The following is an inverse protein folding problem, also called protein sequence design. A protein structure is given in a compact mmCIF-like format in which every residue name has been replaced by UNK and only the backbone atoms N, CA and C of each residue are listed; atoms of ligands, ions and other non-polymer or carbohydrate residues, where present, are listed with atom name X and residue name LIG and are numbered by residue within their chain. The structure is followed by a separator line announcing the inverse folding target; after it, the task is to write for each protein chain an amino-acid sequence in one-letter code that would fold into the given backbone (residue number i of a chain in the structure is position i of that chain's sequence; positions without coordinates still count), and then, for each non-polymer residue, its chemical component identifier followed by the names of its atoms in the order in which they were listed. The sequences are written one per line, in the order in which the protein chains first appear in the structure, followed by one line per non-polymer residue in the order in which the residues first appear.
data_IF_510152161263
#
_entry.id   IF_510152161263
#
_cell.length_a   1.000
_cell.length_b   1.000
_cell.length_c   1.000
_cell.angle_alpha   90.00
_cell.angle_beta   90.00
_cell.angle_gamma   90.00
#
_symmetry.space_group_name_H-M   'P 1'
#
loop_
_entity.id
_entity.type
_entity.pdbx_description
1 polymer ?
#
# COMPACT_ATOMS: atom_id res chain seq x y z
N UNK A 1 -9.59 -4.88 -2.22
CA UNK A 1 -9.44 -5.55 -1.06
C UNK A 1 -8.30 -6.26 -1.88
N UNK A 2 -7.12 -6.72 -1.14
CA UNK A 2 -5.84 -7.03 -1.62
C UNK A 2 -5.95 -8.45 -1.22
N UNK A 3 -7.41 -9.35 -0.62
CA UNK A 3 -7.56 -10.71 -1.16
C UNK A 3 -7.70 -10.87 -2.82
N UNK A 4 -8.25 -10.27 -3.63
CA UNK A 4 -8.28 -10.53 -5.11
C UNK A 4 -7.14 -10.82 -5.75
N UNK A 5 -5.63 -10.81 -4.79
CA UNK A 5 -4.09 -10.75 -5.78
C UNK A 5 -3.59 -11.81 -4.91
N UNK A 6 -3.90 -12.46 -3.57
CA UNK A 6 -3.64 -13.16 -2.38
C UNK A 6 -1.97 -13.15 -2.41
N UNK A 7 -1.95 -11.44 -2.15
CA UNK A 7 -0.57 -10.85 -2.23
C UNK A 7 -0.59 -10.82 -0.50
N UNK A 8 0.91 -11.54 -0.42
CA UNK A 8 1.36 -11.76 1.18
C UNK A 8 1.59 -10.31 1.87
N UNK A 9 2.12 -10.30 2.77
CA UNK A 9 2.37 -8.80 3.45
C UNK A 9 3.97 -8.84 3.27
N UNK A 10 4.71 -9.87 2.67
CA UNK A 10 5.96 -9.88 2.26
C UNK A 10 6.60 -9.36 1.09
N UNK A 11 5.21 -9.37 0.29
CA UNK A 11 5.09 -9.52 -1.15
C UNK A 11 5.31 -7.74 -1.44
N UNK A 12 4.54 -7.11 -0.87
CA UNK A 12 4.57 -5.87 -0.46
C UNK A 12 5.70 -4.96 -0.42
N UNK A 13 6.48 -5.52 0.65
CA UNK A 13 7.47 -4.88 0.86
C UNK A 13 8.76 -4.36 -0.39
N UNK A 14 8.94 -4.65 -1.40
CA UNK A 14 9.87 -4.28 -2.49
C UNK A 14 9.23 -2.75 -3.10
N UNK A 15 7.71 -2.88 -2.66
CA UNK A 15 6.86 -1.40 -3.24
C UNK A 15 6.56 -0.63 -2.23
N UNK A 16 6.99 -0.88 -0.78
CA UNK A 16 6.17 -0.20 0.42
C UNK A 16 7.49 0.25 1.30
N UNK A 17 8.32 -0.76 1.48
CA UNK A 17 9.47 -0.99 2.18
C UNK A 17 9.43 -1.81 3.14
N UNK A 18 9.95 -1.46 4.62
CA UNK A 18 9.99 -2.31 5.72
C UNK A 18 8.72 -3.04 6.24
N UNK A 19 8.67 -4.75 6.48
CA UNK A 19 7.60 -4.84 7.26
C UNK A 19 6.83 -4.22 7.97
N UNK A 20 6.83 -3.53 9.05
CA UNK A 20 6.73 -2.35 10.00
C UNK A 20 5.83 -1.31 9.24
N UNK A 21 5.97 -0.80 7.73
CA UNK A 21 5.86 0.00 7.39
C UNK A 21 4.54 -0.74 6.35
N UNK A 22 4.63 -1.44 6.01
CA UNK A 22 3.91 -2.44 5.31
C UNK A 22 2.18 -2.64 6.16
N UNK A 23 2.41 -2.66 7.52
CA UNK A 23 1.23 -3.19 8.62
C UNK A 23 0.89 -1.70 9.09
N UNK A 24 1.78 -0.82 9.20
CA UNK A 24 1.25 1.01 9.50
C UNK A 24 0.32 1.15 8.25
N UNK A 25 0.48 1.12 6.60
CA UNK A 25 -0.57 1.57 5.89
C UNK A 25 -1.49 0.45 5.27
N UNK A 26 -1.62 -0.61 5.70
CA UNK A 26 -2.32 -1.84 5.54
C UNK A 26 -3.32 -1.64 6.50
N UNK A 27 -2.81 -0.85 8.11
CA UNK A 27 -3.57 -0.75 9.37
C UNK A 27 -4.28 0.88 8.95
N UNK A 28 -3.97 1.07 8.03
CA UNK A 28 -4.06 2.91 7.90
C UNK A 28 -3.87 3.93 8.98
N UNK A 29 -2.77 3.57 9.52
CA UNK A 29 -1.90 4.24 10.48
C UNK A 29 -1.32 5.31 9.61
N UNK A 30 -0.74 5.36 8.25
CA UNK A 30 -0.25 5.63 7.85
C UNK A 30 -0.42 6.00 6.28
N UNK A 31 -0.42 7.12 5.62
CA UNK A 31 -1.03 7.52 3.77
C UNK A 31 -0.21 6.93 3.46
N UNK A 32 -0.26 6.33 1.57
CA UNK A 32 0.60 6.14 1.13
C UNK A 32 1.30 7.13 0.61
N UNK A 33 2.81 7.49 0.19
CA UNK A 33 3.81 7.92 -0.24
C UNK A 33 3.78 8.01 -2.09
N UNK A 34 3.89 8.85 -2.77
CA UNK A 34 3.74 9.26 -4.03
C UNK A 34 4.43 8.38 -4.80
N UNK A 35 5.80 8.07 -3.79
CA UNK A 35 7.17 6.71 -4.59
C UNK A 35 6.51 5.66 -4.69
N UNK A 36 5.63 5.07 -3.18
CA UNK A 36 5.06 3.85 -2.83
C UNK A 36 3.77 3.82 -3.87
N UNK A 37 3.42 4.60 -4.08
CA UNK A 37 2.03 4.96 -5.32
C UNK A 37 2.68 4.26 -6.69
N UNK A 38 3.38 5.00 -7.29
CA UNK A 38 4.20 4.63 -8.61
C UNK A 38 4.91 3.54 -8.50
N UNK A 39 5.74 3.10 -7.49
CA UNK A 39 6.43 1.04 -6.89
C UNK A 39 4.76 0.68 -7.27
N UNK A 40 3.56 0.85 -6.71
CA UNK A 40 2.78 -0.25 -6.50
C UNK A 40 1.77 -0.24 -8.14
N UNK A 41 1.80 0.83 -8.56
CA UNK A 41 1.13 0.99 -9.96
C UNK A 41 1.92 0.23 -10.87
N UNK A 42 3.58 -0.03 -10.78
CA UNK A 42 4.60 -0.52 -11.91
C UNK A 42 4.87 -2.02 -11.45
N UNK A 43 4.75 -2.53 -10.32
CA UNK A 43 5.08 -3.35 -10.01
C UNK A 43 4.10 -4.42 -9.93
N UNK A 44 2.81 -4.21 -9.77
CA UNK A 44 1.48 -4.98 -9.48
C UNK A 44 0.46 -4.13 -10.08
N UNK A 45 0.46 -3.14 -11.12
CA UNK A 45 -0.52 -2.86 -12.28
C UNK A 45 -1.99 -2.46 -11.51
N UNK A 46 -1.29 -1.59 -10.19
CA UNK A 46 -2.91 -1.31 -9.79
C UNK A 46 -3.26 0.12 -9.95
N UNK A 47 -4.29 0.60 -10.44
CA UNK A 47 -4.14 1.79 -10.75
C UNK A 47 -4.05 3.00 -10.06
N UNK A 48 -3.37 4.06 -10.44
CA UNK A 48 -3.11 4.65 -9.42
C UNK A 48 -4.28 5.99 -9.11
N UNK A 49 -5.75 5.73 -9.67
CA UNK A 49 -6.77 5.99 -9.40
C UNK A 49 -7.15 5.71 -7.99
N UNK A 50 -6.61 4.34 -7.79
CA UNK A 50 -7.54 3.94 -6.46
C UNK A 50 -6.52 3.64 -5.43
N UNK A 51 -5.17 4.14 -6.05
CA UNK A 51 -4.18 4.51 -4.58
C UNK A 51 -4.20 5.64 -4.20
N UNK A 52 -4.78 7.08 -4.87
CA UNK A 52 -4.61 7.96 -4.70
C UNK A 52 -5.78 8.00 -4.10
N UNK A 53 -6.79 7.40 -3.90
CA UNK A 53 -8.48 7.52 -3.31
C UNK A 53 -8.40 8.07 -1.81
N UNK A 54 -8.91 9.42 -0.97
CA UNK A 54 -8.50 9.24 -0.02
C UNK A 54 -9.19 9.23 1.00
N UNK A 55 -8.44 8.61 1.78
CA UNK A 55 -8.84 7.45 3.21
C UNK A 55 -8.62 7.97 4.18
N UNK A 56 -9.67 7.90 5.56
CA UNK A 56 -9.31 8.21 7.26
C UNK A 56 -8.41 7.54 7.58
N UNK A 57 -7.13 8.49 8.12
CA UNK A 57 -6.35 7.23 8.75
C UNK A 57 -7.09 7.16 10.39
N UNK A 58 -6.40 5.96 10.73
CA UNK A 58 -6.79 5.40 12.32
C UNK A 58 -5.72 6.27 12.64
N UNK A 59 -6.43 6.86 13.90
CA UNK A 59 -5.61 7.67 15.11
C UNK A 59 -4.94 6.41 15.56
N UNK A 60 -3.74 6.62 16.04
CA UNK A 60 -2.82 5.44 17.28
C UNK A 60 -3.77 5.13 18.62
#
# INVERSE_FOLDING_TARGET
QMESQNLSRKDLEPFIGSRARVSEILNKKRALTLNMIRNLQIGLGISAEILVHPYQLNAS
#
